data_IF_547689771961
#
_entry.id   IF_547689771961
#
_cell.length_a   1.000
_cell.length_b   1.000
_cell.length_c   1.000
_cell.angle_alpha   90.00
_cell.angle_beta   90.00
_cell.angle_gamma   90.00
#
_symmetry.space_group_name_H-M   'P 1'
#
loop_
_entity.id
_entity.type
_entity.pdbx_description
1 polymer ?
#
# COMPACT_ATOMS: atom_id res chain seq x y z
N UNK A 1 23.33 27.37 36.29
CA UNK A 1 22.91 26.45 35.24
C UNK A 1 23.67 25.32 35.59
N UNK A 2 23.69 23.91 35.78
CA UNK A 2 25.04 23.15 35.99
C UNK A 2 25.12 22.74 34.64
N UNK A 3 26.30 22.71 33.99
CA UNK A 3 26.78 22.68 32.30
C UNK A 3 25.98 20.80 32.01
N UNK A 4 26.20 20.08 33.05
CA UNK A 4 26.04 18.84 32.97
C UNK A 4 24.38 18.47 32.47
N UNK A 5 23.58 19.25 32.78
CA UNK A 5 22.30 19.35 32.91
C UNK A 5 21.78 19.63 31.58
N UNK A 6 22.19 20.55 31.00
CA UNK A 6 22.35 21.32 29.79
C UNK A 6 22.61 20.30 28.71
N UNK A 7 23.78 19.81 28.70
CA UNK A 7 24.29 18.97 27.78
C UNK A 7 23.17 17.63 27.73
N UNK A 8 23.01 17.08 28.85
CA UNK A 8 21.99 15.57 29.14
C UNK A 8 20.65 15.62 28.31
N UNK A 9 20.15 17.31 28.87
CA UNK A 9 18.76 17.57 28.26
C UNK A 9 19.04 17.80 26.78
N UNK A 10 20.05 18.41 25.92
CA UNK A 10 20.21 18.23 25.07
C UNK A 10 20.51 17.21 23.97
N UNK A 11 20.93 16.21 24.45
CA UNK A 11 21.09 14.76 23.58
C UNK A 11 19.74 13.47 23.72
N UNK A 12 18.70 14.03 24.98
CA UNK A 12 17.44 13.48 24.91
C UNK A 12 16.88 13.81 24.13
N UNK A 13 16.91 15.15 23.72
CA UNK A 13 15.95 16.15 22.88
C UNK A 13 16.69 15.58 21.50
N UNK A 14 17.32 15.28 21.14
CA UNK A 14 18.02 14.98 19.83
C UNK A 14 17.92 13.16 19.34
N UNK A 15 17.54 12.78 20.34
CA UNK A 15 16.93 11.10 20.31
C UNK A 15 15.40 10.72 19.71
N UNK A 16 15.02 11.83 19.86
CA UNK A 16 13.45 12.40 19.81
C UNK A 16 12.80 12.72 18.42
N UNK A 17 14.14 13.34 18.23
CA UNK A 17 13.73 14.16 16.19
C UNK A 17 13.99 12.97 15.46
N UNK A 18 14.55 11.67 15.40
CA UNK A 18 14.68 10.69 14.47
C UNK A 18 13.50 9.86 13.90
N UNK A 19 12.38 10.26 13.49
CA UNK A 19 11.30 9.62 13.34
C UNK A 19 10.84 9.99 12.12
N UNK A 20 11.40 9.01 11.05
CA UNK A 20 11.26 9.43 10.27
C UNK A 20 10.16 9.03 9.97
N UNK A 21 9.03 9.69 9.32
CA UNK A 21 7.86 9.99 8.60
C UNK A 21 8.42 8.92 7.47
N UNK A 22 8.48 7.62 7.64
CA UNK A 22 8.37 7.07 6.14
C UNK A 22 7.47 6.92 5.39
N UNK A 23 7.39 6.81 4.28
CA UNK A 23 6.16 7.07 3.15
C UNK A 23 5.71 5.51 3.62
N UNK A 24 4.19 5.23 3.87
CA UNK A 24 3.96 4.40 3.84
C UNK A 24 3.83 2.93 2.84
N UNK A 25 4.26 3.66 1.53
CA UNK A 25 3.78 3.12 0.54
C UNK A 25 5.45 3.46 -0.84
N UNK A 26 5.96 2.81 -1.01
CA UNK A 26 7.69 2.30 -1.72
C UNK A 26 7.22 1.83 -2.68
N UNK A 27 7.23 2.44 -4.38
CA UNK A 27 6.81 2.18 -5.44
C UNK A 27 8.50 1.68 -5.91
N UNK A 28 8.28 0.40 -6.41
CA UNK A 28 9.15 -0.06 -7.37
C UNK A 28 8.72 -0.21 -9.00
N UNK A 29 9.11 0.29 -9.65
CA UNK A 29 8.97 0.43 -11.05
C UNK A 29 9.79 -0.43 -12.01
N UNK A 30 11.01 -0.87 -11.40
CA UNK A 30 11.91 -1.75 -11.84
C UNK A 30 11.01 -3.42 -12.21
N UNK A 31 9.91 -3.26 -11.01
CA UNK A 31 10.35 -5.08 -10.07
C UNK A 31 8.80 -4.98 -10.87
N UNK A 32 7.83 -3.98 -11.08
CA UNK A 32 5.90 -4.08 -11.22
C UNK A 32 5.51 -4.25 -9.67
N UNK A 33 5.96 -3.69 -8.98
CA UNK A 33 5.65 -3.59 -7.53
C UNK A 33 5.14 -2.32 -6.67
N UNK A 34 5.06 -2.18 -5.57
CA UNK A 34 4.84 -1.58 -4.23
C UNK A 34 4.79 -2.32 -2.99
N UNK A 35 5.52 -1.68 -2.20
CA UNK A 35 5.87 -2.37 -0.67
C UNK A 35 5.10 -0.98 -0.22
N UNK A 36 3.80 -1.85 0.43
CA UNK A 36 3.42 -1.47 1.99
C UNK A 36 4.12 -1.75 2.66
N UNK A 37 4.94 -0.82 3.96
CA UNK A 37 5.51 -0.94 5.06
C UNK A 37 4.81 -0.48 6.39
N UNK A 38 3.68 -0.65 6.30
CA UNK A 38 2.68 -0.33 7.48
C UNK A 38 1.93 -1.81 7.36
N UNK A 39 1.66 -3.28 6.44
CA UNK A 39 1.53 -3.89 6.50
C UNK A 39 2.19 -5.09 5.99
N UNK A 40 3.73 -4.50 5.99
CA UNK A 40 4.42 -5.51 5.06
C UNK A 40 3.86 -6.50 4.24
N UNK A 41 3.65 -5.77 3.19
CA UNK A 41 2.85 -6.64 1.79
C UNK A 41 3.62 -5.60 0.92
N UNK A 42 3.47 -6.60 -0.26
CA UNK A 42 3.91 -6.13 -1.86
C UNK A 42 2.88 -6.08 -2.56
N UNK A 43 1.98 -5.22 -3.40
CA UNK A 43 1.32 -5.27 -3.95
C UNK A 43 1.89 -5.07 -5.66
N UNK A 44 1.64 -6.17 -6.62
CA UNK A 44 2.13 -6.22 -7.98
C UNK A 44 0.95 -4.86 -9.02
N UNK A 45 1.75 -4.22 -9.10
CA UNK A 45 0.90 -3.04 -10.36
C UNK A 45 -0.17 -4.16 -11.14
N UNK A 46 -1.63 -3.20 -11.28
CA UNK A 46 -2.56 -4.27 -11.83
C UNK A 46 -1.99 -4.06 -13.36
N UNK A 47 -1.28 -3.72 -14.53
CA UNK A 47 -1.04 -3.30 -15.64
C UNK A 47 -0.77 -4.65 -16.32
N UNK A 48 0.62 -5.20 -15.08
CA UNK A 48 1.17 -6.71 -15.26
C UNK A 48 0.41 -7.33 -15.33
N UNK A 49 -1.38 -7.64 -14.65
CA UNK A 49 -2.29 -8.83 -15.12
C UNK A 49 -2.94 -8.28 -16.18
N UNK A 50 -3.29 -6.66 -16.66
CA UNK A 50 -4.54 -6.07 -17.36
C UNK A 50 -5.10 -7.53 -18.07
N UNK A 51 -6.42 -7.47 -18.53
CA UNK A 51 -6.80 -8.23 -19.74
C UNK A 51 -6.75 -9.85 -19.70
N UNK A 52 -6.04 -10.53 -18.43
CA UNK A 52 -6.26 -11.83 -18.04
C UNK A 52 -7.47 -12.00 -17.61
N UNK A 53 -8.00 -13.23 -17.94
CA UNK A 53 -9.17 -13.75 -16.59
C UNK A 53 -8.72 -14.44 -14.94
N UNK A 54 -9.29 -14.05 -14.64
CA UNK A 54 -9.10 -15.12 -13.13
C UNK A 54 -8.59 -16.56 -12.93
N UNK A 55 -9.05 -16.99 -14.02
CA UNK A 55 -8.77 -18.47 -14.40
C UNK A 55 -7.69 -18.74 -15.11
N UNK A 56 -7.19 -17.84 -16.23
CA UNK A 56 -5.94 -17.84 -16.45
C UNK A 56 -4.37 -17.43 -15.71
N UNK A 57 -4.79 -16.34 -14.77
CA UNK A 57 -3.97 -16.14 -13.53
C UNK A 57 -3.74 -17.20 -12.37
N UNK A 58 -5.24 -17.94 -12.12
CA UNK A 58 -4.96 -19.02 -11.12
C UNK A 58 -4.12 -20.01 -12.02
N UNK A 59 -4.71 -20.80 -13.26
CA UNK A 59 -3.60 -21.55 -13.72
C UNK A 59 -1.84 -21.05 -14.00
N UNK A 60 -1.75 -20.25 -13.40
CA UNK A 60 0.04 -19.92 -13.69
C UNK A 60 0.07 -18.84 -15.02
N UNK A 61 -0.50 -18.29 -15.69
CA UNK A 61 0.02 -17.16 -16.49
C UNK A 61 0.86 -15.83 -15.33
N UNK A 62 1.94 -15.73 -16.36
CA UNK A 62 2.69 -14.83 -15.42
C UNK A 62 3.67 -15.28 -14.73
N UNK A 63 3.37 -16.52 -13.77
CA UNK A 63 4.10 -16.94 -13.15
C UNK A 63 4.43 -16.65 -11.84
N UNK A 64 3.54 -15.72 -11.16
CA UNK A 64 3.62 -14.79 -9.83
C UNK A 64 2.76 -16.73 -8.86
N UNK A 65 2.71 -17.22 -8.97
CA UNK A 65 2.37 -18.14 -7.40
C UNK A 65 3.66 -18.82 -7.38
N UNK A 66 4.27 -18.95 -8.47
CA UNK A 66 6.23 -19.08 -8.06
C UNK A 66 7.06 -18.30 -6.61
N UNK A 67 6.43 -16.82 -6.69
CA UNK A 67 7.08 -15.86 -6.18
C UNK A 67 6.62 -15.70 -5.15
N UNK A 68 5.18 -16.61 -4.99
CA UNK A 68 4.45 -16.46 -3.69
C UNK A 68 3.55 -15.14 -3.14
N UNK A 69 2.98 -14.81 -4.49
CA UNK A 69 2.36 -14.05 -4.66
C UNK A 69 0.52 -14.81 -4.39
N UNK A 70 -0.37 -13.99 -4.01
CA UNK A 70 -1.25 -14.39 -3.68
C UNK A 70 -2.58 -13.38 -4.05
N UNK A 71 -3.90 -13.91 -4.11
CA UNK A 71 -5.18 -12.64 -4.03
C UNK A 71 -5.01 -11.90 -3.16
N UNK A 72 -5.24 -10.54 -2.94
CA UNK A 72 -5.42 -10.10 -1.66
C UNK A 72 -7.00 -9.84 -1.37
N UNK A 73 -7.42 -9.55 -0.11
CA UNK A 73 -9.16 -9.39 0.27
C UNK A 73 -9.17 -7.90 0.35
N UNK A 74 -10.83 -7.78 -0.21
CA UNK A 74 -11.21 -6.18 0.12
C UNK A 74 -10.98 -6.00 1.23
N UNK A 75 -10.70 -6.58 2.29
CA UNK A 75 -9.82 -6.01 3.35
C UNK A 75 -8.45 -5.16 3.20
N UNK A 76 -7.82 -6.11 2.90
CA UNK A 76 -6.59 -5.77 2.55
C UNK A 76 -6.22 -4.33 1.57
N UNK A 77 -7.09 -4.70 0.48
CA UNK A 77 -7.35 -3.27 -0.54
C UNK A 77 -7.96 -2.37 0.08
N UNK A 78 -8.51 -2.57 0.54
CA UNK A 78 -9.31 -1.18 1.89
C UNK A 78 -7.92 -0.95 2.54
N UNK A 79 -7.52 -0.97 3.18
CA UNK A 79 -6.00 -0.73 4.15
C UNK A 79 -5.23 -0.60 3.22
N UNK A 80 -4.77 -0.73 1.87
CA UNK A 80 -4.07 -0.02 0.84
C UNK A 80 -4.06 0.99 0.24
N UNK A 81 -5.93 1.45 0.66
CA UNK A 81 -6.54 2.94 0.05
C UNK A 81 -6.21 3.89 1.08
N UNK A 82 -6.43 3.85 2.18
CA UNK A 82 -6.63 4.06 3.49
C UNK A 82 -4.81 4.42 3.36
N UNK A 83 -3.43 3.84 3.52
CA UNK A 83 -2.46 3.91 3.32
C UNK A 83 -2.17 4.93 2.46
N UNK A 84 -2.72 4.81 1.28
CA UNK A 84 -2.45 5.84 -0.13
C UNK A 84 -3.26 7.26 0.27
N UNK A 85 -3.67 7.49 1.58
CA UNK A 85 -4.50 8.86 1.80
C UNK A 85 -5.65 8.70 0.78
N UNK A 86 -5.88 7.51 0.18
CA UNK A 86 -7.29 7.42 -0.39
C UNK A 86 -8.75 7.21 0.23
N UNK A 87 -8.68 8.61 1.48
CA UNK A 87 -9.88 8.62 2.32
C UNK A 87 -11.30 8.57 1.51
N UNK A 88 -12.21 8.24 2.17
CA UNK A 88 -13.99 8.88 1.93
C UNK A 88 -14.54 7.09 0.72
N UNK A 89 -14.76 6.54 2.13
CA UNK A 89 -15.75 5.57 1.63
C UNK A 89 -16.82 5.61 2.00
N UNK A 90 -17.95 6.79 1.33
CA UNK A 90 -19.39 7.11 0.97
C UNK A 90 -19.73 6.90 -0.12
N UNK A 91 -19.99 5.53 -0.41
CA UNK A 91 -20.35 4.63 -1.79
C UNK A 91 -21.99 5.60 -2.20
N UNK A 92 -21.21 6.03 -3.62
CA UNK A 92 -22.17 6.57 -4.46
C UNK A 92 -22.21 7.88 -4.43
N UNK A 93 -21.67 8.57 -3.68
CA UNK A 93 -21.94 10.15 -4.11
C UNK A 93 -20.38 10.57 -4.65
N UNK A 94 -20.71 11.63 -5.72
CA UNK A 94 -18.74 12.25 -6.32
C UNK A 94 -18.50 13.17 -5.39
N UNK A 95 -17.37 13.30 -4.85
CA UNK A 95 -17.05 14.70 -4.00
C UNK A 95 -15.78 14.84 -4.86
N UNK A 96 -15.60 15.80 -4.34
CA UNK A 96 -14.57 17.09 -5.23
C UNK A 96 -13.64 17.26 -4.00
N UNK A 97 -13.37 16.56 -2.71
CA UNK A 97 -12.32 16.20 -2.05
C UNK A 97 -11.70 14.91 -2.06
N UNK A 98 -10.43 15.21 -2.16
CA UNK A 98 -9.31 14.13 -1.86
C UNK A 98 -8.67 13.29 -3.94
N UNK A 99 -9.16 15.10 -4.62
CA UNK A 99 -8.80 14.51 -6.00
C UNK A 99 -6.92 14.43 -5.51
N UNK A 100 -6.44 14.51 -5.21
CA UNK A 100 -4.50 14.91 -4.98
C UNK A 100 -4.33 13.51 -4.65
N UNK A 101 -5.21 12.85 -3.50
CA UNK A 101 -4.71 11.49 -3.01
C UNK A 101 -4.80 10.35 -3.62
N UNK A 102 -5.91 10.61 -4.68
CA UNK A 102 -6.57 9.81 -5.59
C UNK A 102 -5.50 9.80 -6.86
N UNK A 103 -5.37 10.99 -7.39
CA UNK A 103 -4.34 11.00 -8.87
C UNK A 103 -3.02 10.76 -8.10
N UNK A 104 -2.20 10.78 -7.17
CA UNK A 104 -1.13 10.32 -5.84
C UNK A 104 -1.39 8.84 -6.30
N UNK A 105 -2.56 7.78 -6.04
CA UNK A 105 -2.19 6.51 -5.98
C UNK A 105 -2.33 6.22 -7.49
N UNK A 106 -2.86 6.97 -8.20
CA UNK A 106 -3.39 6.19 -9.94
C UNK A 106 -1.33 6.36 -10.29
N UNK A 107 -1.06 7.40 -9.96
CA UNK A 107 0.46 7.72 -10.43
C UNK A 107 1.38 7.16 -9.69
N UNK A 108 1.41 6.80 -8.36
CA UNK A 108 2.62 6.09 -7.55
C UNK A 108 2.26 4.92 -7.04
N UNK A 109 1.27 4.04 -7.28
CA UNK A 109 0.65 3.08 -6.35
C UNK A 109 0.57 1.76 -6.70
N UNK A 110 -0.79 1.68 -8.12
CA UNK A 110 -1.05 0.75 -8.77
C UNK A 110 -0.93 0.78 -10.55
N UNK A 111 -0.62 1.50 -11.46
CA UNK A 111 -0.68 2.07 -12.22
C UNK A 111 -2.27 1.82 -12.72
N UNK A 112 -2.07 2.81 -14.28
CA UNK A 112 -3.57 2.46 -14.65
C UNK A 112 -4.08 1.37 -15.60
N UNK A 113 -5.20 1.37 -15.33
CA UNK A 113 -5.83 0.25 -16.22
C UNK A 113 -6.80 0.59 -17.25
N UNK A 114 -7.03 1.71 -16.92
CA UNK A 114 -8.06 2.50 -18.19
C UNK A 114 -7.22 4.38 -18.42
N UNK A 115 -7.11 4.52 -19.51
CA UNK A 115 -6.70 5.87 -19.88
C UNK A 115 -8.13 6.66 -21.04
N UNK A 116 -8.11 8.00 -20.65
CA UNK A 116 -9.27 8.90 -20.73
C UNK A 116 -9.72 10.02 -19.46
N UNK A 117 -10.32 10.60 -20.13
CA UNK A 117 -11.26 11.70 -19.19
C UNK A 117 -12.46 10.92 -17.69
N UNK A 118 -12.25 9.77 -17.96
CA UNK A 118 -12.40 8.92 -16.22
C UNK A 118 -11.08 8.19 -16.08
N UNK A 119 -10.64 7.90 -15.13
CA UNK A 119 -9.08 6.75 -14.90
C UNK A 119 -9.82 5.84 -13.40
N UNK A 120 -9.96 4.77 -13.52
CA UNK A 120 -10.04 3.81 -12.44
C UNK A 120 -8.67 3.18 -12.77
N UNK A 121 -8.61 2.43 -11.52
CA UNK A 121 -8.25 1.37 -11.30
C UNK A 121 -8.82 0.10 -10.54
N UNK A 122 -9.03 -1.15 -11.07
CA UNK A 122 -9.99 -2.35 -11.00
C UNK A 122 -9.43 -3.47 -11.27
N UNK A 123 -9.55 -4.15 -10.46
CA UNK A 123 -9.06 -5.52 -10.34
C UNK A 123 -9.78 -6.78 -9.73
N UNK A 124 -9.73 -8.17 -9.81
CA UNK A 124 -10.01 -9.25 -9.28
C UNK A 124 -9.30 -8.81 -7.96
N UNK A 125 -10.56 -9.61 -6.39
CA UNK A 125 -10.16 -9.79 -5.53
C UNK A 125 -10.06 -11.46 -5.27
N UNK A 126 -9.30 -11.53 -3.56
CA UNK A 126 -9.35 -12.94 -3.18
C UNK A 126 -11.21 -13.51 -2.99
N UNK A 127 -12.37 -12.10 -2.44
CA UNK A 127 -13.51 -12.53 -1.83
C UNK A 127 -14.21 -12.83 -3.09
N UNK A 128 -15.39 -13.78 -2.36
CA UNK A 128 -16.42 -14.38 -3.23
C UNK A 128 -17.99 -13.96 -3.06
N UNK A 129 -18.29 -14.12 -4.18
CA UNK A 129 -19.88 -13.59 -4.35
C UNK A 129 -20.80 -14.12 -3.23
N UNK A 130 -21.16 -13.91 -1.68
CA UNK A 130 -21.68 -14.49 -0.59
C UNK A 130 -23.14 -15.24 -1.83
N UNK A 131 -22.40 -16.68 -1.65
CA UNK A 131 -23.89 -17.86 -2.84
C UNK A 131 -23.24 -18.40 -3.38
N UNK A 132 -22.33 -17.46 -4.21
CA UNK A 132 -22.09 -18.02 -5.66
C UNK A 132 -19.92 -17.75 -5.47
N UNK A 133 -19.77 -19.52 -5.67
CA UNK A 133 -17.95 -19.14 -5.44
C UNK A 133 -17.86 -18.95 -7.15
N UNK A 134 -18.37 -19.17 -8.05
CA UNK A 134 -18.19 -19.11 -8.98
C UNK A 134 -17.58 -17.44 -9.87
N UNK A 135 -18.16 -16.70 -8.71
CA UNK A 135 -17.90 -15.09 -8.73
C UNK A 135 -16.75 -14.21 -8.14
N UNK A 136 -15.49 -13.57 -8.14
CA UNK A 136 -15.23 -12.76 -7.44
C UNK A 136 -15.84 -11.61 -7.46
N UNK A 137 -15.71 -10.53 -6.30
CA UNK A 137 -15.79 -9.03 -6.01
C UNK A 137 -14.55 -8.56 -7.11
N UNK A 138 -14.50 -7.18 -7.53
CA UNK A 138 -13.65 -6.12 -8.47
C UNK A 138 -14.00 -5.21 -7.39
N UNK A 139 -13.23 -4.92 -6.75
CA UNK A 139 -12.85 -3.92 -6.23
C UNK A 139 -12.28 -2.46 -6.93
N UNK A 140 -12.62 -1.10 -6.71
CA UNK A 140 -11.97 -0.30 -7.87
C UNK A 140 -12.32 1.25 -7.30
N UNK A 141 -11.52 2.12 -8.09
CA UNK A 141 -11.39 3.44 -7.70
C UNK A 141 -11.52 3.99 -8.68
N UNK A 142 -12.49 5.00 -9.08
CA UNK A 142 -12.71 5.60 -10.37
C UNK A 142 -12.76 7.13 -10.11
N UNK A 143 -12.26 7.85 -10.84
CA UNK A 143 -11.92 9.20 -11.00
C UNK A 143 -12.67 9.31 -12.20
N UNK A 144 -13.73 10.64 -12.03
CA UNK A 144 -14.40 11.24 -13.29
C UNK A 144 -14.47 12.64 -13.10
N UNK A 145 -13.93 12.91 -15.07
CA UNK A 145 -14.28 14.52 -14.57
C UNK A 145 -15.52 15.08 -15.56
N UNK A 146 -16.18 15.58 -14.48
CA UNK A 146 -18.06 15.65 -14.82
C UNK A 146 -17.86 17.54 -14.79
N UNK A 147 -18.62 17.98 -15.97
CA UNK A 147 -18.25 19.27 -15.79
C UNK A 147 -17.25 20.47 -15.40
N UNK A 148 -16.26 19.78 -15.29
CA UNK A 148 -14.93 20.66 -15.08
C UNK A 148 -14.58 20.20 -13.73
N UNK A 149 -15.82 19.70 -12.75
CA UNK A 149 -15.17 19.00 -11.34
C UNK A 149 -14.79 17.40 -11.45
N UNK A 150 -13.65 17.28 -10.32
CA UNK A 150 -13.31 16.31 -10.74
C UNK A 150 -14.18 15.60 -9.39
N UNK A 151 -14.41 13.79 -9.93
CA UNK A 151 -15.38 13.71 -8.85
C UNK A 151 -15.17 11.85 -8.89
N UNK A 152 -15.24 11.43 -7.58
CA UNK A 152 -14.88 9.61 -7.37
C UNK A 152 -15.65 8.97 -6.80
N UNK A 153 -15.37 7.90 -7.28
CA UNK A 153 -16.22 6.53 -6.69
C UNK A 153 -15.46 5.41 -6.41
N UNK A 154 -15.59 4.70 -5.13
CA UNK A 154 -15.21 3.31 -4.44
C UNK A 154 -16.03 2.66 -4.25
N UNK A 155 -15.48 1.40 -4.44
CA UNK A 155 -16.55 -0.05 -4.02
C UNK A 155 -15.23 -1.32 -3.70
N UNK A 156 -15.55 -1.89 -2.54
CA UNK A 156 -15.28 -2.76 -2.07
C UNK A 156 -16.08 -4.18 -2.91
N UNK A 157 -16.97 -4.08 -3.18
CA UNK A 157 -17.99 -5.16 -3.58
C UNK A 157 -18.11 -5.07 -5.38
N UNK A 158 -17.67 -4.09 -5.45
CA UNK A 158 -17.79 -3.65 -7.01
C UNK A 158 -18.51 -4.44 -8.02
N UNK A 159 -18.07 -5.08 -9.54
CA UNK A 159 -18.84 -5.72 -10.37
C UNK A 159 -18.15 -7.62 -9.61
N UNK A 160 -19.09 -8.06 -10.10
CA UNK A 160 -18.66 -9.97 -10.15
C UNK A 160 -18.35 -10.44 -11.45
N UNK A 161 -16.92 -10.91 -11.37
CA UNK A 161 -16.69 -11.39 -12.80
C UNK A 161 -16.65 -13.27 -12.23
N UNK A 162 -16.56 -14.24 -13.82
CA UNK A 162 -16.56 -15.13 -13.76
C UNK A 162 -15.03 -15.55 -14.12
N UNK A 163 -14.68 -16.52 -13.89
CA UNK A 163 -13.55 -17.55 -13.92
C UNK A 163 -12.58 -17.05 -15.46
N UNK A 164 -13.83 -16.90 -16.34
CA UNK A 164 -13.08 -16.89 -17.88
C UNK A 164 -13.69 -15.70 -18.18
N UNK A 165 -14.12 -14.37 -17.52
CA UNK A 165 -14.49 -13.25 -18.00
C UNK A 165 -13.11 -12.28 -17.88
N UNK A 166 -12.77 -11.93 -19.02
CA UNK A 166 -11.50 -10.84 -19.16
C UNK A 166 -11.93 -9.60 -19.54
N UNK A 167 -11.07 -8.71 -19.28
CA UNK A 167 -11.66 -7.33 -19.47
C UNK A 167 -10.43 -6.26 -19.86
N UNK A 168 -10.06 -5.65 -20.29
CA UNK A 168 -9.29 -5.06 -21.03
C UNK A 168 -8.51 -3.92 -20.08
N UNK A 169 -9.02 -3.50 -18.78
CA UNK A 169 -9.29 -2.32 -18.25
C UNK A 169 -9.44 -3.36 -17.00
N UNK A 170 -9.18 -4.20 -16.52
CA UNK A 170 -9.32 -5.08 -15.53
C UNK A 170 -8.10 -5.57 -15.11
N UNK A 171 -7.46 -5.82 -14.32
CA UNK A 171 -6.20 -6.52 -13.21
C UNK A 171 -6.77 -7.33 -12.41
N UNK A 172 -5.88 -8.04 -11.74
CA UNK A 172 -5.59 -8.36 -10.18
C UNK A 172 -5.24 -7.96 -9.32
N UNK A 173 -5.83 -8.01 -8.33
CA UNK A 173 -5.05 -7.38 -6.94
C UNK A 173 -4.33 -8.61 -5.96
N UNK A 174 -2.97 -8.63 -6.68
CA UNK A 174 -1.86 -9.61 -6.26
C UNK A 174 -1.34 -8.93 -5.07
N UNK A 175 -0.75 -9.34 -4.10
CA UNK A 175 0.12 -9.04 -2.89
C UNK A 175 1.32 -10.64 -2.19
N UNK A 176 2.25 -9.97 -2.03
CA UNK A 176 2.93 -11.09 -1.23
C UNK A 176 3.88 -10.09 0.26
N UNK A 177 4.16 -11.30 0.86
CA UNK A 177 4.69 -10.41 2.29
C UNK A 177 6.39 -10.21 1.67
N UNK A 178 6.15 -8.97 1.83
CA UNK A 178 7.39 -8.11 1.75
C UNK A 178 9.02 -8.47 2.86
N UNK A 179 9.86 -8.70 2.34
CA UNK A 179 11.24 -8.87 3.29
C UNK A 179 11.88 -7.73 3.42
N UNK A 180 10.78 -6.58 4.06
CA UNK A 180 11.62 -5.37 4.97
C UNK A 180 12.22 -5.97 6.34
N UNK A 181 13.48 -5.30 5.73
CA UNK A 181 14.33 -5.52 6.67
C UNK A 181 13.72 -4.60 7.88
N UNK A 182 14.31 -5.67 9.24
CA UNK A 182 14.03 -5.27 10.39
C UNK A 182 14.53 -3.39 10.99
N UNK A 183 13.88 -2.40 11.18
CA UNK A 183 14.12 -1.38 11.35
C UNK A 183 15.45 -1.32 12.00
N UNK A 184 16.63 -0.92 11.51
CA UNK A 184 17.71 -0.45 11.92
C UNK A 184 17.66 -0.03 13.55
N UNK A 185 16.96 0.98 13.42
CA UNK A 185 16.21 1.56 14.77
C UNK A 185 16.26 0.06 16.39
N UNK A 186 16.48 -0.80 16.24
CA UNK A 186 16.15 -1.63 17.14
C UNK A 186 17.66 -2.15 17.50
N UNK A 187 19.00 -2.30 16.36
CA UNK A 187 20.31 -2.04 16.70
C UNK A 187 20.85 -0.97 16.83
N UNK A 188 19.93 0.30 16.20
CA UNK A 188 20.39 1.67 16.89
C UNK A 188 20.19 2.13 18.29
N UNK A 189 19.33 1.12 18.93
CA UNK A 189 19.20 1.59 20.28
C UNK A 189 19.60 0.84 21.23
N UNK A 190 20.17 -1.06 21.06
CA UNK A 190 20.57 -1.61 21.20
C UNK A 190 22.27 -0.75 21.61
N UNK A 191 22.73 -0.39 20.05
CA UNK A 191 23.82 0.05 20.41
C UNK A 191 24.46 1.47 21.71
N UNK A 192 23.21 2.20 21.39
CA UNK A 192 22.76 3.29 21.69
C UNK A 192 23.07 3.41 23.74
N UNK A 193 22.27 2.07 24.19
CA UNK A 193 21.86 1.55 25.25
C UNK A 193 23.12 0.95 25.84
N UNK A 194 24.00 0.49 24.80
CA UNK A 194 25.66 -0.34 24.92
C UNK A 194 26.27 1.15 25.00
N UNK A 195 26.39 1.75 24.52
CA UNK A 195 27.55 3.39 24.68
C UNK A 195 27.38 4.31 26.04
N UNK A 196 25.88 4.24 26.17
CA UNK A 196 25.08 5.15 27.74
C UNK A 196 25.76 4.32 29.07
N UNK A 197 25.61 2.25 29.00
CA UNK A 197 26.11 1.61 30.00
C UNK A 197 27.69 1.97 29.91
N UNK A 198 28.42 2.24 28.73
CA UNK A 198 29.98 2.17 29.06
C UNK A 198 30.54 3.51 29.33
N UNK A 199 29.79 4.79 29.02
CA UNK A 199 29.87 5.77 29.31
C UNK A 199 29.31 6.15 30.86
N UNK A 200 28.84 5.43 31.99
CA UNK A 200 28.35 5.51 33.29
C UNK A 200 29.16 5.04 33.83
N UNK A 201 29.81 4.19 33.36
CA UNK A 201 31.31 2.95 34.64
C UNK A 201 32.39 3.98 34.40
N UNK A 202 32.67 5.12 33.88
CA UNK A 202 34.16 5.97 33.93
C UNK A 202 33.70 6.86 34.78
N UNK A 203 32.44 7.45 35.19
CA UNK A 203 32.14 8.35 36.19
C UNK A 203 32.53 7.79 37.43
N UNK A 204 32.79 6.54 37.97
CA UNK A 204 32.69 6.22 39.46
C UNK A 204 33.82 5.67 39.65
N UNK A 205 35.20 6.03 39.01
CA UNK A 205 36.06 5.36 39.25
C UNK A 205 37.42 6.71 39.47
N UNK A 206 36.83 7.97 39.90
CA UNK A 206 37.95 9.18 40.43
C UNK A 206 37.35 9.99 41.71
#
# INVERSE_FOLDING_TARGET
MNKKIVFTLSMVALLFTAFTTQASLIRDDSNGWTTDSDTGLQWLHLDETVGLSWGEVESGVGGWWGDSWRYASNDQITGLWDHADVTYHVLNQLHGLNVDGMEWFFDNVMDLTSSGASRYVRGVSADQVVGDPTRRYTPYVYHAIMNGTGSFYLTESGRQFNSTDTAPDMGHWLVRSANVPEPSTLALFILGGLLFAASGRRSRRG
#
